data_IF_993224225191
#
_entry.id   IF_993224225191
#
_cell.length_a   1.000
_cell.length_b   1.000
_cell.length_c   1.000
_cell.angle_alpha   90.00
_cell.angle_beta   90.00
_cell.angle_gamma   90.00
#
_symmetry.space_group_name_H-M   'P 1'
#
loop_
_entity.id
_entity.type
_entity.pdbx_description
1 polymer ?
#
# COMPACT_ATOMS: atom_id res chain seq x y z
N UNK A 1 -16.45 -0.46 14.79
CA UNK A 1 -16.87 -0.30 16.13
C UNK A 1 -16.07 -1.47 16.89
N UNK A 2 -16.06 -2.79 16.73
CA UNK A 2 -15.27 -3.73 17.60
C UNK A 2 -14.03 -3.90 17.60
N UNK A 3 -13.02 -2.64 16.64
CA UNK A 3 -11.29 -1.97 16.95
C UNK A 3 -11.33 -1.32 18.19
N UNK A 4 -12.45 -0.18 18.08
CA UNK A 4 -12.09 0.76 19.31
C UNK A 4 -12.61 0.04 20.79
N UNK A 5 -13.82 -0.43 20.32
CA UNK A 5 -13.97 -1.55 21.97
C UNK A 5 -12.87 -1.98 22.31
N UNK A 6 -12.51 -2.84 21.53
CA UNK A 6 -11.18 -3.76 21.33
C UNK A 6 -10.02 -2.57 22.59
N UNK A 7 -9.92 -1.84 22.08
CA UNK A 7 -8.61 -0.93 22.41
C UNK A 7 -8.96 -0.58 23.78
N UNK A 8 -10.02 -0.08 23.66
CA UNK A 8 -10.56 0.15 25.47
C UNK A 8 -10.64 -0.99 26.28
N UNK A 9 -11.04 -2.17 25.93
CA UNK A 9 -10.79 -3.07 26.82
C UNK A 9 -9.20 -3.54 27.17
N UNK A 10 -8.01 -3.03 26.21
CA UNK A 10 -7.25 -3.23 26.03
C UNK A 10 -6.52 -1.90 27.17
N UNK A 11 -6.49 -1.34 26.92
CA UNK A 11 -6.14 0.28 28.31
C UNK A 11 -6.62 0.18 29.38
N UNK A 12 -7.73 -0.69 29.40
CA UNK A 12 -8.69 -0.85 31.20
C UNK A 12 -7.89 -2.14 31.43
N UNK A 13 -6.84 -3.17 30.73
CA UNK A 13 -6.16 -3.97 31.23
C UNK A 13 -4.62 -3.43 31.20
N UNK A 14 -4.33 -2.81 31.07
CA UNK A 14 -2.94 -2.49 30.60
C UNK A 14 -2.13 -2.70 29.70
N UNK A 15 -3.10 -4.11 28.84
CA UNK A 15 -2.50 -4.42 27.83
C UNK A 15 -1.60 -4.01 27.16
N UNK A 16 -0.78 -3.84 26.88
CA UNK A 16 0.12 -2.75 25.97
C UNK A 16 0.70 -3.12 24.41
N UNK A 17 0.37 -4.84 24.29
CA UNK A 17 0.78 -5.19 23.18
C UNK A 17 -0.47 -5.57 22.56
N UNK A 18 -1.51 -5.88 23.08
CA UNK A 18 -2.64 -5.73 22.51
C UNK A 18 -3.62 -4.29 22.37
N UNK A 19 -2.65 -2.86 23.20
CA UNK A 19 -2.85 -1.28 22.62
C UNK A 19 -2.33 -0.96 21.52
N UNK A 20 -1.05 -1.21 21.36
CA UNK A 20 -0.01 -1.83 19.77
C UNK A 20 -0.89 -2.16 18.81
N UNK A 21 -1.03 -3.41 18.85
CA UNK A 21 -2.05 -4.15 17.74
C UNK A 21 -3.06 -3.05 17.11
N UNK A 22 -4.24 -2.95 18.50
CA UNK A 22 -5.53 -2.34 17.78
C UNK A 22 -5.13 -1.14 17.28
N UNK A 23 -4.17 0.28 17.77
CA UNK A 23 -3.77 0.96 17.45
C UNK A 23 -3.06 1.12 15.62
N UNK A 24 -2.84 -0.28 15.77
CA UNK A 24 -1.63 0.10 14.08
C UNK A 24 -3.06 -0.46 13.20
N UNK A 25 -4.25 -2.01 13.90
CA UNK A 25 -5.07 -1.74 12.54
C UNK A 25 -5.94 -0.56 12.48
N UNK A 26 -6.16 0.07 13.52
CA UNK A 26 -7.13 1.45 13.55
C UNK A 26 -6.14 2.31 12.26
N UNK A 27 -4.91 2.65 12.57
CA UNK A 27 -4.46 3.61 11.60
C UNK A 27 -4.27 3.38 10.25
N UNK A 28 -4.63 1.70 9.85
CA UNK A 28 -4.44 1.34 9.25
C UNK A 28 -5.56 1.30 8.12
N UNK A 29 -6.42 1.14 8.70
CA UNK A 29 -8.22 1.23 8.67
C UNK A 29 -8.51 3.05 8.23
N UNK A 30 -7.83 4.20 8.83
CA UNK A 30 -8.01 5.13 8.68
C UNK A 30 -7.16 5.42 7.58
N UNK A 31 -5.94 5.18 7.27
CA UNK A 31 -5.45 5.11 5.62
C UNK A 31 -5.91 4.81 4.76
N UNK A 32 -6.73 3.47 4.86
CA UNK A 32 -7.33 2.86 3.45
C UNK A 32 -8.96 3.87 3.31
N UNK A 33 -9.49 4.44 4.41
CA UNK A 33 -10.69 5.30 3.78
C UNK A 33 -10.18 6.40 4.13
N UNK A 34 -8.89 7.06 3.51
CA UNK A 34 -8.16 8.54 3.54
C UNK A 34 -8.67 9.26 4.37
N UNK A 35 -9.17 8.95 6.15
CA UNK A 35 -8.74 9.65 6.91
C UNK A 35 -7.41 9.91 7.47
N UNK A 36 -7.12 10.82 6.77
CA UNK A 36 -5.11 10.78 7.48
C UNK A 36 -5.50 11.67 8.33
N UNK A 37 -6.26 12.58 8.65
CA UNK A 37 -5.68 12.60 10.22
C UNK A 37 -6.35 12.19 10.99
N UNK A 38 -7.00 11.12 11.24
CA UNK A 38 -7.60 10.07 12.01
C UNK A 38 -6.24 9.39 12.45
N UNK A 39 -6.13 8.95 11.05
CA UNK A 39 -4.81 8.05 11.04
C UNK A 39 -3.38 8.62 11.67
N UNK A 40 -3.08 9.79 11.43
CA UNK A 40 -2.09 10.34 11.94
C UNK A 40 -2.13 10.27 13.21
N UNK A 41 -3.57 11.02 14.15
CA UNK A 41 -3.97 10.61 15.39
C UNK A 41 -2.99 9.25 15.53
N UNK A 42 -4.02 8.06 15.33
CA UNK A 42 -3.43 7.18 15.90
C UNK A 42 -1.88 6.30 15.72
N UNK A 43 -1.19 6.92 14.31
CA UNK A 43 -0.06 7.10 14.63
C UNK A 43 0.57 7.43 15.73
N UNK A 44 0.49 8.64 16.56
CA UNK A 44 1.08 9.52 17.56
C UNK A 44 0.95 8.30 18.95
N UNK A 45 -0.47 8.03 18.97
CA UNK A 45 -0.84 6.90 20.14
C UNK A 45 -0.20 5.74 20.21
N UNK A 46 0.21 4.88 18.89
CA UNK A 46 1.13 4.08 18.49
C UNK A 46 2.40 4.10 19.12
N UNK A 47 3.15 5.38 18.25
CA UNK A 47 4.54 5.53 18.80
C UNK A 47 4.64 5.95 20.46
N UNK A 48 3.63 6.28 21.32
CA UNK A 48 3.80 6.66 22.80
C UNK A 48 3.88 5.11 23.24
N UNK A 49 2.72 4.02 22.84
CA UNK A 49 2.59 2.70 23.34
C UNK A 49 4.08 1.99 22.88
N UNK A 50 4.58 1.75 22.05
CA UNK A 50 5.48 1.63 21.14
C UNK A 50 6.73 2.19 22.06
N UNK A 51 6.84 2.98 22.13
CA UNK A 51 8.31 3.42 23.20
C UNK A 51 8.18 2.46 24.58
N UNK A 52 6.81 2.58 24.89
CA UNK A 52 6.55 2.18 26.32
C UNK A 52 7.02 0.37 26.47
N UNK A 53 7.01 0.04 25.02
CA UNK A 53 7.27 -1.66 24.91
C UNK A 53 8.11 -1.93 24.78
N UNK A 54 9.19 -0.98 24.23
CA UNK A 54 10.66 -1.23 23.93
C UNK A 54 10.45 -1.38 22.25
N UNK A 55 9.13 -1.44 21.45
CA UNK A 55 9.43 -1.32 19.98
C UNK A 55 9.24 -0.23 18.56
N UNK A 56 10.10 -0.16 18.02
CA UNK A 56 10.27 0.36 16.75
C UNK A 56 8.92 0.45 16.15
N UNK A 57 8.92 1.48 15.41
CA UNK A 57 7.67 1.89 14.69
C UNK A 57 7.54 2.20 13.35
N UNK A 58 8.64 1.30 12.39
CA UNK A 58 8.89 1.37 11.18
C UNK A 58 7.52 1.59 9.71
N UNK A 59 6.93 1.00 10.35
CA UNK A 59 5.57 0.57 9.60
C UNK A 59 4.69 2.28 10.06
N UNK A 60 4.73 2.83 10.76
CA UNK A 60 4.01 4.24 11.30
C UNK A 60 4.56 5.22 10.03
N UNK A 61 5.92 4.72 10.37
CA UNK A 61 6.69 5.58 9.33
C UNK A 61 6.69 5.79 7.58
N UNK A 62 6.74 4.64 7.29
CA UNK A 62 5.87 3.99 5.97
C UNK A 62 4.19 4.30 5.92
N UNK A 63 3.40 4.61 6.40
CA UNK A 63 1.60 5.15 6.62
C UNK A 63 1.77 6.04 6.53
N UNK A 64 2.85 7.40 7.28
CA UNK A 64 2.86 8.69 7.35
C UNK A 64 3.24 9.21 5.84
N UNK A 65 4.72 8.43 5.12
CA UNK A 65 4.88 8.99 3.95
C UNK A 65 3.72 8.35 3.00
N UNK A 66 3.21 7.27 2.46
CA UNK A 66 2.04 6.60 2.06
C UNK A 66 0.93 8.11 1.97
N UNK A 67 0.68 8.58 3.39
CA UNK A 67 -0.56 9.53 3.63
C UNK A 67 0.22 10.76 2.33
N UNK A 68 1.49 11.09 2.78
CA UNK A 68 1.77 12.33 1.99
C UNK A 68 2.34 12.08 0.86
N UNK A 69 2.19 11.20 0.47
CA UNK A 69 2.08 10.68 -1.36
C UNK A 69 1.09 11.35 -1.62
N UNK A 70 0.06 10.33 -1.10
CA UNK A 70 -1.48 10.66 -1.57
C UNK A 70 -2.32 12.37 -1.47
N UNK A 71 -1.17 13.07 -0.69
CA UNK A 71 -1.83 14.38 -0.88
C UNK A 71 -0.52 15.11 -1.55
N UNK A 72 -0.05 14.72 -2.48
CA UNK A 72 0.76 15.18 -3.46
C UNK A 72 2.25 16.14 -2.86
N UNK A 73 2.84 15.70 -1.69
CA UNK A 73 4.31 16.22 -1.06
C UNK A 73 5.06 15.69 -2.02
N UNK A 74 5.46 16.70 -2.20
CA UNK A 74 6.99 16.49 -2.98
C UNK A 74 8.47 15.45 -2.17
N UNK A 75 8.24 15.63 -1.42
CA UNK A 75 9.41 14.96 -0.52
C UNK A 75 9.16 13.35 -0.07
N UNK A 76 7.74 12.96 -0.36
CA UNK A 76 6.85 11.83 0.18
C UNK A 76 8.08 10.63 -0.87
N UNK A 77 8.55 10.49 -1.62
CA UNK A 77 8.73 9.30 -2.18
C UNK A 77 10.05 9.23 -1.20
N UNK A 78 10.85 10.01 -0.95
CA UNK A 78 12.44 9.82 -0.32
C UNK A 78 11.95 9.13 1.15
N UNK A 79 10.65 10.10 1.83
CA UNK A 79 10.62 9.47 2.90
C UNK A 79 9.83 8.15 2.91
N UNK A 80 9.30 7.33 1.76
CA UNK A 80 8.33 6.52 1.60
C UNK A 80 9.72 5.19 1.71
N UNK A 81 10.81 5.48 0.76
CA UNK A 81 12.04 4.93 0.30
C UNK A 81 13.17 4.25 1.87
N UNK A 82 12.85 5.29 2.62
CA UNK A 82 13.63 5.39 3.82
C UNK A 82 13.08 4.51 4.77
N UNK A 83 11.47 4.50 4.78
CA UNK A 83 10.49 3.45 5.99
C UNK A 83 10.94 2.14 5.36
N UNK A 84 10.74 1.88 3.95
CA UNK A 84 10.32 1.15 3.41
C UNK A 84 11.58 0.09 4.14
N UNK A 85 12.89 0.75 3.80
CA UNK A 85 14.49 0.12 4.27
C UNK A 85 14.56 -0.15 5.57
N UNK A 86 13.58 0.47 6.42
CA UNK A 86 13.72 0.11 7.86
C UNK A 86 12.73 -0.98 7.61
N UNK A 87 11.60 -0.85 7.34
CA UNK A 87 11.04 -2.52 7.31
C UNK A 87 11.43 -3.54 6.90
N UNK A 88 12.38 -3.20 5.81
CA UNK A 88 13.22 -4.56 5.63
C UNK A 88 14.16 -4.81 6.45
N UNK A 89 14.51 -4.04 6.82
CA UNK A 89 15.60 -4.25 8.16
C UNK A 89 14.98 -5.25 10.09
N UNK A 90 13.66 -4.72 10.08
CA UNK A 90 12.97 -5.12 10.95
C UNK A 90 11.99 -6.48 10.71
N UNK A 91 12.24 -6.74 9.46
CA UNK A 91 11.95 -8.01 9.19
C UNK A 91 10.59 -8.15 9.24
N UNK A 92 9.29 -7.44 8.97
CA UNK A 92 7.98 -7.21 9.04
C UNK A 92 7.27 -7.49 7.56
N UNK A 93 8.04 -9.01 7.04
CA UNK A 93 7.18 -8.97 5.62
C UNK A 93 6.04 -9.02 5.69
N UNK A 94 4.78 -8.65 6.69
CA UNK A 94 3.24 -8.29 6.32
C UNK A 94 3.23 -6.84 6.28
N UNK A 95 3.64 -5.95 7.04
CA UNK A 95 3.64 -4.89 6.95
C UNK A 95 4.55 -4.15 5.24
N UNK A 96 5.63 -4.58 5.22
CA UNK A 96 6.59 -4.56 3.70
C UNK A 96 5.61 -4.67 2.65
N UNK A 97 4.87 -5.94 2.54
CA UNK A 97 3.98 -6.34 1.36
C UNK A 97 2.83 -5.71 1.08
N UNK A 98 2.66 -4.83 2.63
CA UNK A 98 1.33 -3.96 2.43
C UNK A 98 1.49 -2.57 1.97
N UNK A 99 2.82 -2.24 2.11
CA UNK A 99 3.13 -0.81 2.31
C UNK A 99 3.67 -0.54 0.61
N UNK A 100 4.35 -1.83 0.26
CA UNK A 100 4.55 -1.92 -0.91
C UNK A 100 3.72 -2.06 -2.12
N UNK A 101 2.54 -2.71 -1.68
CA UNK A 101 1.32 -2.62 -2.71
C UNK A 101 0.84 -1.38 -2.59
N UNK A 102 0.97 -0.55 -1.60
CA UNK A 102 0.32 0.57 -1.19
C UNK A 102 0.62 1.91 -2.04
N UNK A 103 1.88 1.51 -2.30
CA UNK A 103 3.16 2.41 -2.81
C UNK A 103 3.10 2.17 -4.33
N UNK A 104 2.71 1.16 -5.03
CA UNK A 104 2.40 1.02 -6.25
C UNK A 104 1.21 1.08 -6.85
N UNK A 105 0.32 0.81 -6.36
CA UNK A 105 -1.11 1.45 -6.34
C UNK A 105 -1.31 3.03 -6.37
N UNK A 106 -0.40 4.08 -5.75
CA UNK A 106 -0.13 5.21 -5.96
C UNK A 106 0.39 5.09 -7.63
N UNK A 107 1.45 4.85 -7.53
CA UNK A 107 2.75 5.14 -8.41
C UNK A 107 1.62 5.30 -9.93
N UNK A 108 1.05 3.54 -10.20
CA UNK A 108 -0.19 3.31 -10.77
C UNK A 108 -1.19 4.83 -11.54
N UNK A 109 -1.48 4.99 -10.65
CA UNK A 109 -2.53 6.13 -10.96
C UNK A 109 -1.56 7.59 -11.18
N UNK A 110 -0.67 7.60 -10.60
CA UNK A 110 0.32 8.52 -11.19
C UNK A 110 0.79 8.28 -12.52
N UNK A 111 1.02 7.42 -12.77
CA UNK A 111 1.85 6.99 -14.52
C UNK A 111 3.05 6.60 -14.29
N UNK A 112 3.53 6.35 -13.14
CA UNK A 112 5.18 5.85 -12.99
C UNK A 112 5.28 4.58 -12.83
N UNK A 113 5.11 3.68 -14.19
CA UNK A 113 4.66 2.43 -14.30
C UNK A 113 5.90 1.80 -13.79
N UNK A 114 7.59 2.18 -14.24
CA UNK A 114 8.60 1.91 -13.58
C UNK A 114 8.24 1.64 -12.14
N UNK A 115 8.36 2.56 -11.11
CA UNK A 115 8.19 2.55 -9.81
C UNK A 115 6.98 1.22 -9.42
N UNK A 116 5.76 1.00 -10.41
CA UNK A 116 4.77 0.19 -10.53
C UNK A 116 5.41 -0.98 -10.35
N UNK A 117 6.36 -1.44 -10.95
CA UNK A 117 7.16 -2.79 -11.55
C UNK A 117 7.95 -3.13 -10.45
N UNK A 118 8.74 -2.16 -9.84
CA UNK A 118 9.62 -2.42 -8.67
C UNK A 118 9.00 -2.63 -7.70
N UNK A 119 8.21 -1.80 -6.98
CA UNK A 119 7.20 -1.77 -5.62
C UNK A 119 6.77 -3.34 -5.75
N UNK A 120 5.71 -3.26 -6.91
CA UNK A 120 4.97 -4.94 -6.57
C UNK A 120 6.10 -5.78 -6.49
N UNK A 121 6.57 -5.90 -7.70
CA UNK A 121 7.32 -7.46 -7.85
C UNK A 121 8.24 -7.73 -6.50
N UNK A 122 8.76 -6.92 -5.33
CA UNK A 122 9.19 -7.24 -4.20
C UNK A 122 8.08 -7.21 -3.42
N UNK A 123 6.83 -6.69 -3.43
CA UNK A 123 5.40 -6.98 -2.59
C UNK A 123 5.03 -8.62 -2.85
N UNK A 124 5.18 -8.94 -4.26
CA UNK A 124 4.83 -9.91 -4.63
C UNK A 124 5.59 -11.06 -4.18
N UNK A 125 7.06 -11.09 -3.96
CA UNK A 125 8.28 -11.48 -3.40
C UNK A 125 8.03 -11.98 -2.18
N UNK A 126 7.35 -10.86 -1.30
CA UNK A 126 7.75 -11.02 -0.26
C UNK A 126 6.54 -11.61 0.33
N UNK A 127 5.27 -11.54 0.17
CA UNK A 127 3.98 -11.99 0.26
C UNK A 127 3.87 -13.44 -0.16
N UNK A 128 4.83 -13.71 -1.03
CA UNK A 128 4.66 -15.30 -1.47
C UNK A 128 5.18 -16.29 -0.06
N UNK A 129 6.52 -15.30 0.24
CA UNK A 129 7.23 -16.00 0.85
C UNK A 129 6.31 -16.16 2.21
N UNK A 130 5.76 -15.17 2.88
CA UNK A 130 4.39 -15.28 4.05
C UNK A 130 3.04 -15.70 3.40
N UNK A 131 2.75 -16.19 2.13
CA UNK A 131 1.44 -17.01 1.87
C UNK A 131 0.48 -15.90 2.33
N UNK A 132 0.66 -14.27 1.71
CA UNK A 132 -0.56 -13.73 2.01
C UNK A 132 -1.30 -13.47 0.45
N UNK A 133 -2.12 -14.41 0.33
CA UNK A 133 -3.32 -14.62 -1.08
C UNK A 133 -3.58 -12.90 -1.09
N UNK A 134 -3.91 -12.40 -0.05
CA UNK A 134 -4.31 -10.82 -0.82
C UNK A 134 -3.36 -9.76 -1.43
N UNK A 135 -2.39 -9.65 -0.63
CA UNK A 135 -0.89 -9.24 -1.31
C UNK A 135 -0.49 -9.60 -2.55
N UNK A 136 -0.80 -10.68 -2.66
CA UNK A 136 -0.04 -11.59 -3.90
C UNK A 136 -1.00 -11.62 -5.23
N UNK A 137 -2.53 -10.95 -4.60
CA UNK A 137 -3.59 -11.17 -5.48
C UNK A 137 -3.32 -9.07 -6.42
N UNK A 138 -3.21 -8.31 -5.31
CA UNK A 138 -2.64 -6.96 -5.14
C UNK A 138 -1.47 -6.84 -6.12
N UNK A 139 -0.13 -7.21 -6.09
CA UNK A 139 0.42 -7.41 -6.73
C UNK A 139 1.02 -7.60 -8.49
N UNK A 140 0.39 -8.93 -8.22
CA UNK A 140 0.15 -9.60 -9.38
C UNK A 140 -0.94 -8.37 -10.78
N UNK A 141 -1.80 -8.03 -9.95
CA UNK A 141 -2.88 -7.26 -10.92
C UNK A 141 -2.17 -5.70 -11.05
N UNK A 142 -1.31 -5.01 -9.92
CA UNK A 142 -0.45 -4.08 -9.98
C UNK A 142 0.63 -4.17 -11.72
N UNK A 143 0.81 -5.39 -11.15
CA UNK A 143 1.98 -5.70 -12.28
C UNK A 143 1.30 -6.36 -13.90
N UNK A 144 0.25 -6.32 -14.18
CA UNK A 144 -0.10 -6.74 -14.91
C UNK A 144 -0.77 -5.29 -15.86
N UNK A 145 -1.10 -4.28 -14.90
CA UNK A 145 -1.47 -2.80 -15.64
C UNK A 145 -0.08 -2.28 -15.94
N UNK A 146 1.03 -2.42 -15.21
CA UNK A 146 1.83 -1.80 -15.86
C UNK A 146 2.40 -2.81 -16.92
N UNK A 147 2.20 -3.94 -17.12
CA UNK A 147 2.62 -4.83 -18.57
C UNK A 147 1.90 -4.19 -19.48
N UNK A 148 0.69 -4.21 -19.19
CA UNK A 148 -0.50 -3.66 -20.47
C UNK A 148 -0.13 -2.24 -20.90
N UNK A 149 0.09 -1.07 -20.36
CA UNK A 149 1.31 -0.18 -20.52
C UNK A 149 1.91 0.16 -21.79
N UNK A 150 2.76 -1.04 -21.76
CA UNK A 150 3.37 -1.54 -23.31
C UNK A 150 3.41 -2.57 -23.67
N UNK A 151 1.91 -2.81 -23.68
CA UNK A 151 1.67 -3.92 -25.20
C UNK A 151 1.64 -5.71 -24.17
N UNK A 152 0.61 -6.30 -25.05
CA UNK A 152 -0.23 -7.57 -24.72
C UNK A 152 0.14 -8.71 -23.57
N UNK A 153 -1.02 -8.53 -22.71
CA UNK A 153 -0.67 -9.38 -21.54
C UNK A 153 -0.71 -10.86 -21.93
N UNK A 154 0.60 -11.06 -21.01
CA UNK A 154 0.55 -13.04 -20.56
C UNK A 154 0.04 -12.95 -19.21
N UNK A 155 -1.11 -13.57 -19.17
CA UNK A 155 -1.71 -13.65 -18.21
C UNK A 155 -1.02 -15.57 -17.66
N UNK A 156 -0.35 -15.62 -16.64
CA UNK A 156 0.18 -16.45 -16.17
C UNK A 156 -0.87 -17.26 -15.50
N UNK A 157 -1.41 -18.49 -16.03
CA UNK A 157 -2.79 -19.00 -15.57
C UNK A 157 -2.95 -19.76 -14.36
N UNK A 158 -1.58 -19.59 -13.10
CA UNK A 158 -1.12 -20.36 -12.06
C UNK A 158 -2.04 -19.84 -10.81
N UNK A 159 -3.25 -19.21 -11.09
CA UNK A 159 -3.97 -18.83 -9.78
C UNK A 159 -5.54 -19.07 -10.43
N UNK A 160 -5.80 -19.65 -11.06
CA UNK A 160 -7.17 -20.31 -10.72
C UNK A 160 -7.49 -21.62 -10.21
N UNK A 161 -7.17 -21.33 -8.46
CA UNK A 161 -7.91 -21.65 -7.38
C UNK A 161 -9.18 -20.91 -7.42
N UNK A 162 -10.50 -21.30 -7.77
CA UNK A 162 -11.70 -21.07 -7.91
C UNK A 162 -11.69 -19.77 -6.21
N UNK A 163 -11.06 -19.09 -5.83
CA UNK A 163 -11.05 -18.17 -5.01
C UNK A 163 -12.29 -16.87 -5.34
N UNK A 164 -13.76 -17.23 -4.23
CA UNK A 164 -14.36 -16.28 -4.77
C UNK A 164 -13.86 -14.90 -4.34
N UNK A 165 -14.13 -13.81 -5.01
CA UNK A 165 -14.11 -12.65 -4.84
C UNK A 165 -13.99 -11.92 -3.80
N UNK A 166 -15.06 -12.71 -3.10
CA UNK A 166 -15.52 -12.21 -1.54
C UNK A 166 -14.72 -12.61 -0.39
N UNK A 167 -13.36 -13.53 -0.85
CA UNK A 167 -12.59 -14.00 -0.10
C UNK A 167 -11.76 -13.19 0.36
N UNK A 168 -11.34 -11.75 -0.66
CA UNK A 168 -10.75 -11.14 -0.44
C UNK A 168 -11.11 -10.26 0.19
N UNK A 169 -9.93 -9.23 1.22
CA UNK A 169 -9.88 -7.91 1.68
C UNK A 169 -10.77 -6.59 1.06
N UNK A 170 -11.37 -6.23 1.50
CA UNK A 170 -12.13 -4.81 1.14
C UNK A 170 -11.19 -3.92 -0.38
N UNK A 171 -9.81 -3.99 0.54
CA UNK A 171 -8.62 -3.15 -0.40
C UNK A 171 -8.69 -4.43 -1.20
N UNK A 172 -8.11 -5.24 -1.63
CA UNK A 172 -8.05 -6.18 -2.45
C UNK A 172 -9.30 -6.08 -3.66
N UNK A 173 -10.04 -6.81 -3.31
CA UNK A 173 -11.76 -6.48 -3.73
C UNK A 173 -11.63 -4.68 -4.77
N UNK A 174 -11.19 -3.79 -3.99
CA UNK A 174 -11.29 -2.64 -4.40
C UNK A 174 -10.11 -2.37 -5.79
N UNK A 175 -9.23 -3.28 -6.18
CA UNK A 175 -8.06 -3.34 -7.13
C UNK A 175 -8.50 -4.22 -7.57
N UNK A 176 -8.75 -5.38 -7.16
CA UNK A 176 -9.38 -6.39 -8.70
C UNK A 176 -10.70 -6.11 -9.17
N UNK A 177 -11.62 -4.93 -8.63
CA UNK A 177 -12.96 -4.99 -9.51
C UNK A 177 -12.41 -3.66 -10.60
N UNK A 178 -11.64 -2.76 -9.93
CA UNK A 178 -11.19 -1.03 -10.54
C UNK A 178 -9.61 -1.89 -10.62
N UNK A 179 -9.16 -2.34 -11.82
CA UNK A 179 -7.49 -2.24 -11.72
C UNK A 179 -7.00 -1.14 -11.75
N UNK A 180 -6.10 -0.27 -11.10
CA UNK A 180 -5.51 0.81 -11.34
C UNK A 180 -5.76 1.20 -12.54
N UNK A 181 -6.30 1.89 -13.77
CA UNK A 181 -5.78 2.16 -15.06
C UNK A 181 -4.71 3.13 -14.93
N UNK A 182 -3.26 3.06 -15.67
CA UNK A 182 -2.25 4.42 -16.05
C UNK A 182 -3.15 5.31 -16.21
N UNK A 183 -2.67 6.24 -15.97
CA UNK A 183 -3.64 7.73 -16.76
C UNK A 183 -2.70 7.55 -18.27
N UNK A 184 -4.06 7.23 -19.31
CA UNK A 184 -4.01 7.92 -20.38
C UNK A 184 -2.75 9.19 -20.69
N UNK A 185 -1.84 8.52 -21.45
CA UNK A 185 -0.68 9.53 -22.28
C UNK A 185 -1.77 10.10 -23.39
N UNK A 186 -2.30 11.23 -23.30
CA UNK A 186 -2.79 12.27 -23.85
C UNK A 186 -1.77 12.05 -25.39
N UNK A 187 -2.61 12.08 -26.44
CA UNK A 187 -1.51 12.25 -27.55
C UNK A 187 -1.04 13.65 -27.93
N UNK A 188 0.02 13.81 -27.29
CA UNK A 188 0.49 15.10 -27.71
C UNK A 188 0.63 15.33 -29.79
N UNK A 189 -0.42 16.12 -29.57
CA UNK A 189 -1.07 16.23 -31.26
C UNK A 189 0.36 17.05 -31.90
N UNK A 190 1.05 16.25 -33.08
CA UNK A 190 2.36 16.76 -33.88
C UNK A 190 1.76 18.23 -34.03
N UNK A 191 2.90 18.66 -33.85
CA UNK A 191 3.15 20.27 -34.43
C UNK A 191 3.01 20.15 -35.73
N UNK A 192 2.19 21.15 -36.27
CA UNK A 192 1.11 21.04 -37.40
C UNK A 192 2.67 21.29 -38.34
N UNK A 193 2.62 21.26 -39.74
CA UNK A 193 4.12 21.99 -40.72
C UNK A 193 3.35 22.96 -40.87
N UNK A 194 4.27 24.03 -40.52
CA UNK A 194 4.20 24.99 -40.85
C UNK A 194 4.06 25.22 -42.66
N UNK A 195 2.94 26.05 -43.13
CA UNK A 195 2.74 26.51 -44.55
C UNK A 195 4.09 27.08 -44.70
N UNK A 196 5.25 27.23 -45.19
CA UNK A 196 6.08 27.76 -46.22
C UNK A 196 5.49 28.61 -47.13
N UNK A 197 5.12 29.80 -47.05
CA UNK A 197 4.52 30.56 -48.23
C UNK A 197 6.17 31.81 -48.38
#
# INVERSE_FOLDING_TARGET
>A
MYLARSLALARRSEDRWREYKCLTWLATLHFEMARYADMHARCEELRSVAARIGEETPFVDALQALAALMTADDAADEALESALARLRAADDKSYLAYALNSAASFYCRAGRMEQVRLHASEALTVAAKIRRRCEIAIAKALLSAAANSSSAPEIDDDCRASIALEDFSARARAVLRHPPEPARRVPTAAPTPGLQT
#
